data_IF_159172504993
#
_entry.id   IF_159172504993
#
_cell.length_a   1.000
_cell.length_b   1.000
_cell.length_c   1.000
_cell.angle_alpha   90.00
_cell.angle_beta   90.00
_cell.angle_gamma   90.00
#
_symmetry.space_group_name_H-M   'P 1'
#
loop_
_entity.id
_entity.type
_entity.pdbx_description
1 polymer ?
#
# COMPACT_ATOMS: atom_id res chain seq x y z
N UNK A 1 -1.04 -3.78 21.78
CA UNK A 1 0.35 -3.67 21.84
C UNK A 1 0.97 -2.27 22.35
N UNK A 2 1.94 -2.29 22.94
CA UNK A 2 1.89 -0.88 24.08
C UNK A 2 2.60 0.07 23.96
N UNK A 3 4.11 -0.66 22.85
CA UNK A 3 4.76 0.40 22.17
C UNK A 3 4.48 0.64 20.93
N UNK A 4 4.28 2.10 20.90
CA UNK A 4 3.77 3.09 19.63
C UNK A 4 4.34 2.49 18.54
N UNK A 5 5.62 2.75 18.71
CA UNK A 5 7.06 2.46 17.32
C UNK A 5 7.04 0.99 16.89
N UNK A 6 6.67 0.03 17.73
CA UNK A 6 6.53 -1.47 17.27
C UNK A 6 5.12 -1.52 16.51
N UNK A 7 3.99 -1.07 16.82
CA UNK A 7 2.83 -0.78 16.21
C UNK A 7 3.11 -0.18 14.60
N UNK A 8 3.79 1.07 15.24
CA UNK A 8 3.90 1.43 13.10
C UNK A 8 4.79 0.04 12.86
N UNK A 9 6.07 -0.55 13.18
CA UNK A 9 6.48 -1.36 11.96
C UNK A 9 5.52 -2.16 11.67
N UNK A 10 4.71 -2.74 12.57
CA UNK A 10 3.76 -3.63 12.48
C UNK A 10 3.01 -3.23 11.14
N UNK A 11 2.29 -1.77 11.41
CA UNK A 11 1.59 -1.41 10.17
C UNK A 11 1.66 -0.83 9.17
N UNK A 12 3.25 -0.87 9.08
CA UNK A 12 4.28 -0.67 7.90
C UNK A 12 4.94 -1.67 7.09
N UNK A 13 4.64 -3.02 8.01
CA UNK A 13 5.67 -4.13 7.32
C UNK A 13 5.10 -4.28 6.18
N UNK A 14 6.17 -4.65 5.25
CA UNK A 14 5.81 -5.31 3.81
C UNK A 14 4.68 -4.38 3.02
N UNK A 15 4.07 -2.98 3.21
CA UNK A 15 3.49 -2.06 2.41
C UNK A 15 4.13 -1.05 1.56
N UNK A 16 5.19 -1.53 0.59
CA UNK A 16 5.75 -0.56 -0.11
C UNK A 16 5.00 0.01 -1.33
N UNK A 17 4.15 -1.01 -2.01
CA UNK A 17 3.09 -1.00 -3.22
C UNK A 17 2.07 -0.23 -2.36
N UNK A 18 1.53 -0.49 -1.88
CA UNK A 18 0.38 0.33 -1.70
C UNK A 18 0.17 1.44 -1.69
N UNK A 19 0.74 2.14 -1.17
CA UNK A 19 0.91 3.96 -0.80
C UNK A 19 1.24 4.44 -2.64
N UNK A 20 1.44 3.58 -3.31
CA UNK A 20 1.68 3.94 -4.96
C UNK A 20 0.23 3.51 -5.73
N UNK A 21 -0.79 2.80 -5.19
CA UNK A 21 -1.98 3.06 -5.59
C UNK A 21 -2.89 3.88 -4.75
N UNK A 22 -2.79 4.33 -3.76
CA UNK A 22 -3.29 5.00 -3.10
C UNK A 22 -3.56 6.38 -3.58
N UNK A 23 -2.19 6.51 -4.13
CA UNK A 23 -1.49 7.76 -4.90
C UNK A 23 -1.65 8.08 -6.11
N UNK A 24 -1.82 7.18 -6.65
CA UNK A 24 -1.28 7.35 -8.56
C UNK A 24 -2.34 8.62 -8.77
N UNK A 25 -3.55 8.50 -8.76
CA UNK A 25 -4.42 9.71 -9.41
C UNK A 25 -4.08 11.20 -8.80
N UNK A 26 -3.52 11.32 -7.45
CA UNK A 26 -2.83 12.54 -6.60
C UNK A 26 -1.73 12.92 -7.46
N UNK A 27 -0.86 12.29 -7.59
CA UNK A 27 0.31 12.26 -8.37
C UNK A 27 0.51 12.16 -9.55
N UNK A 28 -0.73 11.64 -10.76
CA UNK A 28 -0.99 12.40 -11.98
C UNK A 28 -2.02 13.62 -12.07
N UNK A 29 -2.72 14.03 -11.24
CA UNK A 29 -2.75 15.11 -11.06
C UNK A 29 -1.77 16.36 -10.90
N UNK A 30 -1.89 16.40 -9.73
CA UNK A 30 -0.67 17.30 -9.15
C UNK A 30 0.52 17.63 -10.21
N UNK A 31 1.11 16.58 -10.94
CA UNK A 31 2.11 16.75 -12.13
C UNK A 31 1.69 16.89 -13.88
N UNK A 32 0.21 17.25 -13.59
CA UNK A 32 -0.27 17.01 -14.66
C UNK A 32 0.49 18.83 -15.21
N UNK A 33 1.19 18.37 -17.23
CA UNK A 33 1.47 19.67 -17.81
C UNK A 33 2.36 19.74 -17.26
N UNK A 34 3.98 18.61 -16.39
CA UNK A 34 4.74 19.08 -16.28
C UNK A 34 5.21 17.76 -17.42
N UNK A 35 6.40 18.47 -18.30
CA UNK A 35 7.68 18.11 -18.90
C UNK A 35 8.38 16.68 -17.95
N UNK A 36 7.58 15.65 -17.46
CA UNK A 36 8.21 14.93 -17.07
C UNK A 36 7.52 13.19 -17.04
N UNK A 37 8.73 12.35 -17.05
CA UNK A 37 7.93 10.73 -17.14
C UNK A 37 8.44 10.39 -15.45
N UNK A 38 7.22 9.73 -15.45
CA UNK A 38 6.99 8.90 -13.94
C UNK A 38 7.45 7.65 -14.09
N UNK A 39 7.78 6.71 -13.22
CA UNK A 39 8.37 5.36 -13.31
C UNK A 39 8.23 4.55 -12.04
N UNK A 40 7.76 3.16 -11.73
CA UNK A 40 7.36 2.64 -10.13
C UNK A 40 8.94 2.04 -10.73
N UNK A 41 9.89 1.73 -9.62
CA UNK A 41 11.02 1.49 -9.58
C UNK A 41 11.36 0.35 -8.13
N UNK A 42 11.49 -0.78 -8.14
CA UNK A 42 11.71 -1.46 -7.39
C UNK A 42 13.07 -2.03 -7.35
N UNK A 43 13.55 -1.58 -5.90
CA UNK A 43 15.15 -1.65 -5.70
C UNK A 43 15.42 -2.28 -4.47
N UNK A 44 16.42 -3.10 -4.38
CA UNK A 44 17.16 -3.88 -3.34
C UNK A 44 17.70 -2.72 -2.82
N UNK A 45 17.40 -2.61 -1.19
CA UNK A 45 18.16 -1.68 -0.18
C UNK A 45 19.47 -2.17 0.08
N UNK A 46 20.22 -0.80 0.59
CA UNK A 46 21.69 -1.38 1.23
C UNK A 46 21.49 -1.30 2.48
N UNK A 47 22.08 -1.16 3.94
CA UNK A 47 21.73 -1.43 4.90
C UNK A 47 21.10 -0.48 5.53
N UNK A 48 19.70 -0.59 6.31
CA UNK A 48 18.66 0.48 6.41
C UNK A 48 18.55 0.36 7.74
N UNK A 49 18.10 1.55 8.30
CA UNK A 49 17.79 2.22 9.73
C UNK A 49 16.84 1.12 10.44
N UNK A 50 16.25 0.95 9.87
CA UNK A 50 14.52 0.22 11.05
C UNK A 50 14.55 -1.42 10.09
N UNK A 51 14.76 -1.96 10.71
CA UNK A 51 14.36 -3.69 9.87
C UNK A 51 13.34 -4.39 10.87
N UNK A 52 12.45 -4.74 10.42
CA UNK A 52 11.27 -5.54 11.22
C UNK A 52 11.40 -7.20 10.82
N UNK A 53 10.86 -7.86 11.94
CA UNK A 53 10.83 -9.02 11.92
C UNK A 53 9.16 -9.33 11.65
N UNK A 54 8.51 -10.08 11.03
CA UNK A 54 7.12 -10.80 11.52
C UNK A 54 7.45 -12.09 11.47
N UNK A 55 6.87 -12.53 13.14
CA UNK A 55 6.74 -13.78 12.95
C UNK A 55 5.31 -14.62 13.17
N UNK A 56 5.06 -15.28 12.73
CA UNK A 56 3.60 -15.85 12.35
C UNK A 56 2.94 -16.90 13.29
N UNK A 57 2.01 -17.50 13.49
CA UNK A 57 1.75 -18.45 14.12
C UNK A 57 2.00 -19.57 14.29
N UNK A 58 1.82 -19.63 12.22
CA UNK A 58 2.14 -20.89 11.79
C UNK A 58 4.25 -21.17 12.18
N UNK A 59 4.75 -20.32 12.70
CA UNK A 59 6.17 -20.18 12.46
C UNK A 59 6.71 -19.65 11.27
N UNK A 60 5.81 -19.09 10.59
CA UNK A 60 6.97 -18.46 9.25
C UNK A 60 7.37 -17.05 9.94
N UNK A 61 8.52 -16.64 9.37
CA UNK A 61 9.19 -15.62 9.48
C UNK A 61 9.79 -14.77 8.13
N UNK A 62 8.97 -13.60 7.95
CA UNK A 62 9.11 -12.72 7.29
C UNK A 62 10.06 -11.29 7.86
N UNK A 63 10.92 -10.78 6.83
CA UNK A 63 11.71 -9.97 7.54
C UNK A 63 11.96 -8.77 5.85
N UNK A 64 11.72 -7.73 6.19
CA UNK A 64 11.26 -6.64 5.38
C UNK A 64 13.11 -6.51 4.77
N UNK A 65 14.35 -6.65 5.21
CA UNK A 65 15.54 -6.53 4.46
C UNK A 65 16.34 -7.80 5.04
N UNK A 66 17.36 -8.45 4.41
CA UNK A 66 18.17 -7.71 3.07
C UNK A 66 17.52 -7.83 1.78
N UNK A 67 16.39 -8.95 1.63
CA UNK A 67 16.36 -9.42 0.32
C UNK A 67 14.46 -8.64 -0.16
N UNK A 68 14.06 -8.28 0.66
CA UNK A 68 12.69 -7.55 -0.05
C UNK A 68 12.93 -6.67 -1.20
N UNK A 69 12.09 -6.61 -2.06
CA UNK A 69 12.52 -5.36 -3.27
C UNK A 69 11.38 -4.57 -2.73
N UNK A 70 11.73 -3.21 -2.73
CA UNK A 70 11.01 -1.89 -1.95
C UNK A 70 10.73 -0.67 -3.47
N UNK A 71 9.42 -0.63 -3.50
CA UNK A 71 9.44 -0.11 -4.70
C UNK A 71 9.14 1.58 -3.94
N UNK A 72 9.37 2.36 -5.47
CA UNK A 72 9.84 4.10 -5.60
C UNK A 72 9.48 4.39 -6.35
N UNK A 73 8.67 5.84 -6.59
CA UNK A 73 8.67 6.83 -8.28
C UNK A 73 10.20 6.97 -8.26
N UNK A 74 9.82 6.78 -9.68
CA UNK A 74 11.28 7.52 -10.29
C UNK A 74 10.73 8.51 -11.04
N UNK A 75 11.04 10.03 -11.30
CA UNK A 75 10.92 11.40 -11.81
C UNK A 75 11.72 11.65 -12.42
N UNK A 76 12.21 11.65 -13.81
CA UNK A 76 12.71 12.66 -14.73
C UNK A 76 12.22 13.96 -15.54
N UNK A 77 12.69 14.57 -15.38
CA UNK A 77 12.84 15.97 -16.21
C UNK A 77 12.73 15.03 -17.82
N UNK A 78 12.00 15.26 -18.72
CA UNK A 78 11.97 15.23 -20.35
C UNK A 78 13.20 16.20 -20.82
N UNK A 79 12.89 17.56 -20.03
CA UNK A 79 13.51 18.70 -21.28
C UNK A 79 15.15 18.81 -20.53
N UNK A 80 15.47 18.33 -19.47
CA UNK A 80 16.50 18.21 -18.35
C UNK A 80 17.58 17.33 -18.57
N UNK A 81 16.58 15.93 -18.67
CA UNK A 81 17.16 14.96 -18.18
C UNK A 81 17.11 14.40 -16.50
N UNK A 82 17.58 15.63 -15.49
CA UNK A 82 17.28 15.34 -14.11
C UNK A 82 16.79 14.74 -13.49
N UNK A 83 16.70 13.37 -12.50
CA UNK A 83 16.04 12.73 -12.10
C UNK A 83 16.48 13.03 -10.21
N UNK A 84 14.84 12.38 -9.70
CA UNK A 84 14.48 12.26 -8.61
C UNK A 84 13.83 11.29 -8.48
N UNK A 85 14.33 10.81 -6.96
CA UNK A 85 13.06 9.67 -6.58
C UNK A 85 12.43 10.01 -5.24
N UNK A 86 11.15 9.49 -5.11
CA UNK A 86 9.51 10.00 -4.32
C UNK A 86 9.47 8.57 -3.43
N UNK A 87 9.87 8.52 -2.24
CA UNK A 87 9.99 7.18 -1.37
C UNK A 87 8.84 7.66 -0.23
N UNK A 88 7.78 6.97 -0.41
CA UNK A 88 6.53 7.58 0.54
C UNK A 88 6.29 6.30 1.24
N UNK A 89 7.00 5.42 1.34
CA UNK A 89 7.06 3.95 2.02
C UNK A 89 8.27 3.80 2.73
N UNK A 90 8.90 4.93 2.86
CA UNK A 90 10.34 4.97 2.93
C UNK A 90 10.25 4.47 4.72
N UNK A 91 9.86 5.07 5.54
CA UNK A 91 9.45 4.93 6.76
C UNK A 91 9.35 2.92 7.44
N UNK A 92 9.03 2.23 6.63
CA UNK A 92 9.20 1.36 7.17
C UNK A 92 10.51 0.72 7.19
N UNK A 93 11.37 1.64 6.39
CA UNK A 93 12.55 0.95 6.83
C UNK A 93 13.73 2.30 7.49
N UNK A 94 12.62 3.16 7.63
CA UNK A 94 13.25 4.41 9.22
C UNK A 94 13.46 5.49 8.06
N UNK A 95 13.47 5.49 6.77
CA UNK A 95 13.82 6.56 5.69
C UNK A 95 12.85 7.97 5.45
N UNK A 96 13.26 8.77 6.66
CA UNK A 96 12.07 9.78 6.56
C UNK A 96 11.92 10.68 5.82
N UNK A 97 13.14 11.19 4.80
CA UNK A 97 12.84 11.84 3.70
C UNK A 97 12.28 11.66 2.79
N UNK A 98 11.27 11.78 2.04
CA UNK A 98 10.27 11.28 0.98
C UNK A 98 10.86 11.63 -0.24
N UNK A 99 11.70 12.72 -0.44
CA UNK A 99 12.15 13.48 -1.91
C UNK A 99 13.46 13.94 -2.15
N UNK A 100 13.91 12.99 -2.99
CA UNK A 100 15.42 13.09 -3.41
C UNK A 100 15.82 13.23 -4.67
N UNK A 101 16.97 13.85 -4.77
CA UNK A 101 17.97 13.77 -5.75
C UNK A 101 18.52 12.10 -6.40
N UNK A 102 18.50 11.87 -7.56
CA UNK A 102 18.99 10.85 -8.29
C UNK A 102 20.26 10.09 -7.27
N UNK A 103 21.19 11.14 -7.44
CA UNK A 103 22.34 11.24 -7.29
C UNK A 103 22.33 10.71 -5.69
N UNK A 104 21.84 11.33 -4.69
CA UNK A 104 22.14 11.36 -3.36
C UNK A 104 21.40 9.99 -2.75
N UNK A 105 20.18 9.31 -3.62
CA UNK A 105 19.08 8.57 -3.16
C UNK A 105 19.93 7.24 -3.13
N UNK A 106 20.90 7.26 -4.56
CA UNK A 106 21.50 5.96 -5.23
C UNK A 106 22.31 5.93 -4.55
N UNK A 107 23.02 6.57 -3.70
CA UNK A 107 24.48 6.82 -3.08
C UNK A 107 24.45 5.88 -1.74
N UNK A 108 23.11 6.44 -1.52
CA UNK A 108 22.59 6.23 0.19
C UNK A 108 21.75 5.12 -0.09
N UNK A 109 20.77 4.98 -0.48
CA UNK A 109 19.58 3.17 -0.19
C UNK A 109 20.00 2.52 -1.00
N UNK A 110 19.85 2.43 -2.74
CA UNK A 110 20.07 1.82 -4.17
C UNK A 110 21.19 0.91 -3.63
N UNK A 111 20.96 -0.47 -3.53
CA UNK A 111 22.06 -1.63 -3.93
C UNK A 111 21.94 -2.27 -4.97
N UNK A 112 20.68 -2.13 -5.07
CA UNK A 112 20.51 -2.99 -7.56
C UNK A 112 19.12 -1.75 -7.06
N UNK A 113 19.19 -1.95 -9.10
CA UNK A 113 17.46 -1.92 -9.32
C UNK A 113 17.09 -2.97 -10.04
N UNK A 114 15.76 -3.34 -9.24
CA UNK A 114 15.49 -4.71 -10.22
C UNK A 114 14.69 -5.24 -11.06
N UNK A 115 13.48 -3.82 -10.69
CA UNK A 115 12.37 -3.30 -12.06
C UNK A 115 12.54 -1.49 -12.52
N UNK A 116 12.34 -1.67 -13.65
CA UNK A 116 11.69 -0.33 -13.98
C UNK A 116 10.17 -0.47 -14.52
N UNK A 117 9.18 -0.07 -13.60
CA UNK A 117 7.99 0.04 -14.37
C UNK A 117 7.47 0.76 -15.06
N UNK A 118 6.62 0.74 -16.06
CA UNK A 118 5.26 2.18 -16.23
C UNK A 118 4.58 2.48 -14.73
N UNK A 119 4.75 3.96 -15.25
CA UNK A 119 3.60 4.78 -13.52
C UNK A 119 2.21 3.86 -14.21
N UNK A 120 1.74 3.36 -12.80
CA UNK A 120 0.30 2.69 -12.98
C UNK A 120 0.10 0.82 -12.89
N UNK A 121 1.77 0.67 -12.99
CA UNK A 121 1.83 -0.72 -12.66
C UNK A 121 1.62 -1.53 -11.75
N UNK A 122 1.50 -0.73 -10.75
CA UNK A 122 1.78 -1.06 -9.19
C UNK A 122 0.06 -1.55 -9.24
N UNK A 123 -0.48 -0.25 -9.29
CA UNK A 123 -1.98 -0.12 -8.98
C UNK A 123 -2.95 -1.49 -10.20
N UNK A 124 -2.45 -1.76 -11.25
CA UNK A 124 -2.71 -2.50 -12.34
C UNK A 124 -2.08 -4.68 -11.31
N UNK A 125 -0.96 -4.40 -10.85
CA UNK A 125 -0.91 -5.92 -10.14
C UNK A 125 -1.48 -5.67 -9.02
N UNK A 126 -1.94 -4.86 -8.10
CA UNK A 126 -2.94 -5.00 -7.29
C UNK A 126 -4.40 -5.28 -7.67
N UNK A 127 -4.81 -4.89 -8.25
CA UNK A 127 -6.22 -4.87 -9.16
C UNK A 127 -5.98 -6.59 -9.50
N UNK A 128 -5.00 -7.19 -10.38
CA UNK A 128 -5.09 -8.19 -10.77
C UNK A 128 -5.10 -9.37 -9.87
N UNK A 129 -4.07 -8.99 -8.79
CA UNK A 129 -3.91 -9.91 -7.17
C UNK A 129 -4.92 -9.75 -6.39
N UNK A 130 -5.46 -8.76 -6.62
CA UNK A 130 -7.37 -8.78 -6.26
C UNK A 130 -8.44 -9.81 -6.49
N UNK A 131 -8.05 -10.40 -7.91
CA UNK A 131 -8.99 -11.36 -8.34
C UNK A 131 -8.26 -13.09 -7.89
N UNK A 132 -7.37 -13.26 -7.27
CA UNK A 132 -7.26 -14.00 -6.33
C UNK A 132 -8.01 -15.01 -5.29
N UNK A 133 -8.47 -15.78 -5.16
CA UNK A 133 -9.28 -16.44 -4.22
C UNK A 133 -8.09 -16.57 -2.74
N UNK A 134 -9.47 -16.11 -1.75
CA UNK A 134 -8.69 -15.92 -0.26
C UNK A 134 -8.33 -14.38 0.19
N UNK A 135 -7.40 -14.92 1.17
CA UNK A 135 -7.32 -13.55 2.32
C UNK A 135 -6.47 -12.22 1.11
N UNK A 136 -5.73 -13.08 0.74
CA UNK A 136 -4.34 -12.09 0.03
C UNK A 136 -5.08 -11.58 -1.05
N UNK A 137 -6.15 -11.85 -1.84
CA UNK A 137 -6.98 -11.32 -2.65
C UNK A 137 -8.15 -10.48 -2.19
N UNK A 138 -8.77 -10.51 -0.76
CA UNK A 138 -9.38 -9.97 -0.34
C UNK A 138 -8.52 -8.50 0.11
N UNK A 139 -7.63 -8.56 0.56
CA UNK A 139 -6.48 -7.62 1.22
C UNK A 139 -6.48 -6.75 0.29
N UNK A 140 -6.12 -7.40 -0.98
CA UNK A 140 -5.83 -6.30 -2.41
C UNK A 140 -6.84 -6.05 -2.69
N UNK A 141 -8.00 -6.35 -2.60
CA UNK A 141 -9.46 -5.94 -3.02
C UNK A 141 -9.71 -4.68 -2.17
N UNK A 142 -9.41 -4.63 -1.20
CA UNK A 142 -9.83 -3.19 -0.06
C UNK A 142 -8.72 -2.23 -0.10
N UNK A 143 -7.29 -2.61 -1.19
CA UNK A 143 -6.25 -1.92 -0.72
C UNK A 143 -7.10 -1.35 -1.89
N UNK A 144 -7.69 -1.60 -3.59
CA UNK A 144 -8.27 -0.92 -4.51
C UNK A 144 -9.76 -0.27 -3.92
N UNK A 145 -10.58 -0.27 -3.28
CA UNK A 145 -11.56 0.21 -2.46
C UNK A 145 -11.21 1.58 -1.65
N UNK A 146 -10.38 1.73 -0.79
CA UNK A 146 -9.24 2.11 -0.25
C UNK A 146 -9.03 3.48 -1.51
N UNK A 147 -8.22 3.01 -2.79
CA UNK A 147 -7.57 3.92 -3.51
C UNK A 147 -8.86 4.77 -4.54
N UNK A 148 -9.86 3.73 -4.83
CA UNK A 148 -11.29 4.03 -4.97
C UNK A 148 -11.71 5.50 -4.40
N UNK A 149 -12.01 5.73 -2.75
CA UNK A 149 -12.44 6.57 -1.92
C UNK A 149 -11.64 7.59 -2.34
N UNK A 150 -10.44 7.51 -1.87
CA UNK A 150 -9.46 8.68 -2.21
C UNK A 150 -9.28 9.40 -3.74
N UNK A 151 -9.90 8.71 -4.87
CA UNK A 151 -9.77 8.71 -6.46
C UNK A 151 -10.82 9.91 -6.02
N UNK A 152 -12.12 9.54 -5.70
CA UNK A 152 -13.48 10.16 -5.62
C UNK A 152 -13.62 11.54 -4.70
N UNK A 153 -12.68 11.01 -3.57
CA UNK A 153 -12.34 12.54 -2.88
C UNK A 153 -11.82 13.50 -3.62
N UNK A 154 -11.00 13.74 -4.23
CA UNK A 154 -10.09 14.02 -5.21
C UNK A 154 -11.08 14.86 -5.91
N UNK A 155 -11.77 14.16 -6.65
CA UNK A 155 -12.72 14.61 -7.79
C UNK A 155 -13.62 15.69 -7.16
N UNK A 156 -14.32 15.56 -6.48
CA UNK A 156 -15.31 15.71 -5.35
C UNK A 156 -14.77 17.34 -5.06
N UNK A 157 -13.69 16.98 -4.08
CA UNK A 157 -12.89 18.32 -4.05
C UNK A 157 -12.49 19.25 -5.30
N UNK A 158 -11.80 18.59 -6.17
CA UNK A 158 -11.53 19.81 -7.34
C UNK A 158 -13.05 20.02 -7.94
N UNK A 159 -14.27 19.55 -8.39
CA UNK A 159 -15.21 20.09 -8.79
C UNK A 159 -16.19 20.82 -7.29
N UNK A 160 -15.83 20.78 -5.92
CA UNK A 160 -16.15 21.94 -5.45
C UNK A 160 -15.54 23.11 -5.41
N UNK A 161 -14.28 22.84 -5.37
CA UNK A 161 -13.18 23.89 -5.19
C UNK A 161 -13.31 24.90 -6.92
N UNK A 162 -13.38 24.14 -7.73
CA UNK A 162 -12.94 24.55 -8.96
C UNK A 162 -11.09 24.77 -9.12
N UNK A 163 -10.49 24.01 -8.58
CA UNK A 163 -9.10 24.00 -8.93
C UNK A 163 -8.80 23.30 -9.25
N UNK A 164 -7.82 23.03 -9.95
CA UNK A 164 -7.08 21.67 -10.19
C UNK A 164 -6.10 20.93 -9.36
N UNK A 165 -5.46 19.86 -8.99
CA UNK A 165 -4.44 20.02 -8.47
C UNK A 165 -3.03 20.81 -8.94
N UNK A 166 -2.71 20.49 -10.18
CA UNK A 166 -1.96 20.79 -11.43
C UNK A 166 -2.20 22.99 -10.93
N UNK A 167 -3.12 22.96 -11.03
CA UNK A 167 -3.19 24.70 -10.05
C UNK A 167 -3.51 24.80 -9.08
N UNK A 168 -3.40 24.15 -8.07
CA UNK A 168 -3.18 24.43 -6.48
C UNK A 168 -1.63 24.29 -6.20
N UNK A 169 -1.05 23.53 -6.64
CA UNK A 169 0.84 24.00 -6.28
C UNK A 169 1.20 25.00 -7.21
N UNK A 170 0.33 26.16 -7.79
CA UNK A 170 0.77 27.33 -8.52
C UNK A 170 -0.13 28.45 -7.79
N UNK A 171 -0.45 27.96 -6.61
CA UNK A 171 -1.42 29.19 -5.68
C UNK A 171 -0.45 30.33 -4.99
N UNK A 172 -0.83 31.40 -5.01
CA UNK A 172 -0.02 32.25 -3.62
C UNK A 172 0.25 31.77 -2.16
N UNK A 173 1.41 31.15 -1.49
CA UNK A 173 1.28 30.78 -0.45
C UNK A 173 0.12 30.85 0.96
N UNK A 174 -0.56 31.94 1.00
CA UNK A 174 -1.58 31.99 2.03
C UNK A 174 -2.71 31.07 1.43
N UNK A 175 -2.99 31.34 0.18
CA UNK A 175 -4.04 30.43 -0.56
C UNK A 175 -4.38 29.12 -0.97
N UNK A 176 -2.58 28.58 -1.05
CA UNK A 176 -2.09 27.22 -1.34
C UNK A 176 -2.26 26.36 0.35
N UNK A 177 -1.46 26.83 0.91
CA UNK A 177 -1.78 26.50 2.35
C UNK A 177 -3.27 26.12 3.06
N UNK A 178 -4.17 26.96 2.86
CA UNK A 178 -5.89 26.72 3.22
C UNK A 178 -5.87 25.93 2.41
N UNK A 179 -5.88 25.73 0.64
CA UNK A 179 -6.74 24.42 0.01
C UNK A 179 -5.66 23.21 0.07
N UNK A 180 -4.62 23.67 0.54
CA UNK A 180 -3.88 21.90 0.95
C UNK A 180 -4.53 21.46 1.99
N UNK A 181 -5.11 22.13 3.25
CA UNK A 181 -5.44 21.62 4.36
C UNK A 181 -7.49 21.13 4.04
N UNK A 182 -7.88 21.69 3.48
CA UNK A 182 -8.78 21.71 2.41
C UNK A 182 -8.95 20.45 2.02
N UNK A 183 -7.99 20.12 0.90
CA UNK A 183 -7.91 19.07 0.13
C UNK A 183 -7.34 17.69 1.11
N UNK A 184 -6.57 17.26 2.20
CA UNK A 184 -5.93 16.97 3.32
C UNK A 184 -7.16 16.39 3.69
N UNK A 185 -7.72 17.13 4.28
CA UNK A 185 -9.22 17.18 5.00
C UNK A 185 -10.20 16.42 4.36
N UNK A 186 -10.86 17.10 3.06
CA UNK A 186 -11.49 15.89 1.97
C UNK A 186 -10.75 14.30 2.03
N UNK A 187 -9.42 14.55 1.66
CA UNK A 187 -9.17 13.18 1.17
C UNK A 187 -8.88 12.03 2.77
N UNK A 188 -8.70 12.69 3.76
CA UNK A 188 -9.15 11.96 5.21
C UNK A 188 -10.08 11.47 5.62
N UNK A 189 -11.27 11.86 5.44
CA UNK A 189 -12.35 11.79 6.03
C UNK A 189 -13.19 10.54 5.79
N UNK A 190 -13.31 10.04 3.76
CA UNK A 190 -13.51 8.54 3.40
C UNK A 190 -12.56 7.52 4.39
N UNK A 191 -11.89 7.89 3.96
CA UNK A 191 -10.65 6.66 4.67
C UNK A 191 -10.76 6.22 5.93
N UNK A 192 -10.94 7.44 6.74
CA UNK A 192 -11.30 7.01 7.61
C UNK A 192 -12.31 6.58 8.86
N UNK A 193 -13.21 6.65 7.72
CA UNK A 193 -15.15 6.77 7.69
C UNK A 193 -14.68 4.78 7.10
N UNK A 194 -14.31 4.77 6.04
CA UNK A 194 -14.20 3.05 5.85
C UNK A 194 -13.50 2.42 6.28
N UNK A 195 -12.27 2.88 7.44
CA UNK A 195 -11.63 2.01 8.64
C UNK A 195 -12.54 1.99 9.90
N UNK A 196 -13.25 2.95 9.88
CA UNK A 196 -13.99 2.82 11.49
C UNK A 196 -15.51 1.73 10.92
N UNK A 197 -16.14 1.86 10.05
CA UNK A 197 -16.93 1.16 9.79
C UNK A 197 -16.77 -0.06 9.12
N UNK A 198 -16.23 -0.68 8.95
CA UNK A 198 -15.83 -1.88 8.14
C UNK A 198 -15.44 -3.04 9.63
N UNK A 199 -16.80 -3.79 9.17
CA UNK A 199 -16.29 -5.02 9.88
C UNK A 199 -16.29 -6.19 8.28
N UNK A 200 -14.72 -6.71 8.37
CA UNK A 200 -14.69 -7.39 7.53
C UNK A 200 -14.62 -9.15 7.76
N UNK A 201 -15.21 -9.16 9.19
CA UNK A 201 -15.23 -10.38 9.86
C UNK A 201 -15.94 -11.75 8.71
N UNK A 202 -16.87 -11.38 8.52
CA UNK A 202 -17.80 -12.22 7.38
C UNK A 202 -17.11 -12.02 6.19
N UNK A 203 -16.09 -11.46 4.96
CA UNK A 203 -15.68 -11.36 4.24
C UNK A 203 -14.20 -12.33 4.11
N UNK A 204 -13.70 -12.14 5.60
CA UNK A 204 -12.47 -12.52 5.86
C UNK A 204 -12.85 -13.94 5.91
N UNK A 205 -13.86 -14.18 6.83
CA UNK A 205 -14.29 -15.71 6.98
C UNK A 205 -14.49 -16.59 5.49
N UNK A 206 -15.53 -15.96 5.08
CA UNK A 206 -15.35 -16.11 2.99
C UNK A 206 -14.18 -16.31 2.57
N UNK A 207 -13.11 -15.41 2.71
CA UNK A 207 -12.52 -15.58 1.61
C UNK A 207 -11.82 -16.82 2.10
N UNK A 208 -11.56 -16.79 4.02
CA UNK A 208 -10.96 -18.09 3.77
C UNK A 208 -11.13 -19.58 3.97
N UNK A 209 -12.61 -19.72 3.87
CA UNK A 209 -13.15 -20.83 2.73
C UNK A 209 -13.66 -20.76 1.18
N UNK A 210 -12.97 -19.91 0.57
CA UNK A 210 -12.74 -19.55 -1.01
C UNK A 210 -11.20 -20.30 -1.42
N UNK A 211 -10.58 -20.01 -0.14
CA UNK A 211 -9.35 -20.41 -0.65
C UNK A 211 -9.01 -22.18 -0.49
N UNK A 212 -9.62 -22.15 0.63
CA UNK A 212 -9.41 -24.21 0.68
C UNK A 212 -10.26 -24.90 0.06
N UNK A 213 -11.46 -23.98 -0.67
CA UNK A 213 -12.07 -25.03 -1.40
C UNK A 213 -11.67 -24.68 -2.91
N UNK A 214 -10.08 -23.82 -3.64
CA UNK A 214 -9.86 -23.82 -4.63
C UNK A 214 -8.78 -24.85 -4.64
N UNK A 215 -8.05 -24.74 -3.02
CA UNK A 215 -6.77 -25.18 -3.25
C UNK A 215 -7.30 -26.91 -3.16
N UNK A 216 -8.33 -27.40 -2.75
CA UNK A 216 -8.73 -28.67 -2.63
C UNK A 216 -9.72 -29.19 -3.60
N UNK A 217 -9.64 -27.98 -4.93
CA UNK A 217 -10.41 -28.69 -6.18
C UNK A 217 -11.97 -28.94 -6.18
N UNK A 218 -12.49 -28.65 -4.66
CA UNK A 218 -13.91 -29.32 -4.63
C UNK A 218 -14.79 -27.85 -3.59
N UNK A 219 -15.56 -27.88 -3.25
CA UNK A 219 -17.04 -27.16 -2.13
C UNK A 219 -16.68 -28.01 -1.52
N UNK A 220 -16.64 -27.00 0.03
CA UNK A 220 -16.47 -27.85 1.33
C UNK A 220 -18.19 -28.07 1.56
N UNK A 221 -18.11 -28.65 2.79
CA UNK A 221 -19.83 -29.35 3.50
C UNK A 221 -19.90 -27.90 4.47
N UNK A 222 -20.60 -27.59 4.59
CA UNK A 222 -21.67 -26.79 5.74
C UNK A 222 -21.11 -26.97 6.64
N UNK A 223 -20.65 -28.31 7.39
CA UNK A 223 -20.01 -28.54 8.36
C UNK A 223 -18.58 -27.95 8.18
N UNK A 224 -17.69 -28.50 6.90
CA UNK A 224 -16.08 -28.26 7.13
C UNK A 224 -16.70 -26.78 7.61
N UNK A 225 -16.61 -25.85 6.68
CA UNK A 225 -16.98 -24.71 6.72
C UNK A 225 -17.01 -23.86 8.55
N UNK A 226 -18.03 -24.61 8.72
CA UNK A 226 -17.86 -24.15 10.24
C UNK A 226 -16.85 -24.40 11.13
N UNK A 227 -16.42 -26.06 10.81
CA UNK A 227 -15.12 -26.45 11.89
C UNK A 227 -14.55 -25.70 11.58
N UNK A 228 -13.77 -24.78 10.47
CA UNK A 228 -12.65 -24.46 10.10
C UNK A 228 -12.81 -22.84 10.88
N UNK A 229 -14.10 -22.15 9.97
CA UNK A 229 -13.76 -20.87 10.88
C UNK A 229 -13.72 -20.93 12.83
N UNK A 230 -14.44 -22.07 13.20
CA UNK A 230 -14.17 -21.98 14.72
C UNK A 230 -12.92 -22.34 15.04
N UNK A 231 -12.07 -22.90 14.01
CA UNK A 231 -10.53 -23.21 14.63
C UNK A 231 -9.69 -22.35 14.37
N UNK A 232 -10.16 -20.64 13.10
CA UNK A 232 -9.67 -19.77 12.75
C UNK A 232 -9.70 -19.12 14.03
N UNK A 233 -11.33 -18.78 14.33
CA UNK A 233 -11.06 -17.81 15.60
C UNK A 233 -10.39 -18.30 17.12
N UNK A 234 -10.28 -19.89 17.30
CA UNK A 234 -9.77 -20.14 18.73
C UNK A 234 -7.94 -19.84 18.38
N UNK A 235 -7.47 -20.07 17.02
CA UNK A 235 -6.64 -19.77 16.89
C UNK A 235 -5.38 -18.73 17.28
N UNK A 236 -6.51 -17.52 16.58
CA UNK A 236 -6.02 -16.14 17.11
C UNK A 236 -5.95 -15.85 19.00
N UNK A 237 -6.27 -16.62 19.80
CA UNK A 237 -6.57 -16.72 21.18
C UNK A 237 -4.66 -17.25 21.92
N UNK A 238 -4.28 -17.89 21.00
CA UNK A 238 -2.70 -18.32 21.31
C UNK A 238 -2.90 -20.33 21.31
N UNK A 239 -3.65 -20.50 20.76
CA UNK A 239 -3.76 -22.27 20.60
C UNK A 239 -3.02 -22.54 19.20
N UNK A 240 -2.02 -23.33 19.35
CA UNK A 240 -1.44 -24.41 17.97
C UNK A 240 -2.36 -25.11 17.57
N UNK A 241 -2.52 -24.14 15.90
CA UNK A 241 -3.62 -24.93 15.19
C UNK A 241 -2.75 -25.93 14.38
N UNK A 242 -2.91 -27.53 14.83
CA UNK A 242 -3.06 -28.48 13.61
C UNK A 242 -4.16 -28.88 12.75
N UNK A 243 -3.78 -28.52 11.64
CA UNK A 243 -5.14 -28.82 10.64
C UNK A 243 -5.30 -30.11 10.76
N UNK A 244 -6.55 -30.95 10.26
CA UNK A 244 -6.54 -32.49 10.24
C UNK A 244 -6.09 -32.65 8.64
N UNK A 245 -5.29 -33.29 8.48
CA UNK A 245 -5.38 -33.74 6.87
C UNK A 245 -6.43 -34.43 6.40
N UNK A 246 -6.61 -33.67 5.30
CA UNK A 246 -7.56 -33.98 4.17
C UNK A 246 -7.33 -34.51 2.83
#
# INVERSE_FOLDING_TARGET
>A
MKDEGVKEAVLTFDTCNEPLVYMEELFQQLLHGCAIKIQEVGIKLKPVPRKTTAVFIDGTVRTNWPDNIHEVLRVTSTKSGKTWYIDISGGQYGITRTFWTAKEFYATYVKTIVSVLPFGSNKKKVSDGGQCPGLAGLVLRKTMEASTLISEAIATWTKANKISLSALVRLPSGTFESEKEALLTALHQPVRDFVLDSDFTKQKDAAAIEHLEHNSGRPLTEKQKKLYIGLLQTAGKGAKLRLPAF
#
